data_IF_380210882817
#
_entry.id   IF_380210882817
#
_cell.length_a   1.000
_cell.length_b   1.000
_cell.length_c   1.000
_cell.angle_alpha   90.00
_cell.angle_beta   90.00
_cell.angle_gamma   90.00
#
_symmetry.space_group_name_H-M   'P 1'
#
loop_
_entity.id
_entity.type
_entity.pdbx_description
1 polymer ?
#
# COMPACT_ATOMS: atom_id res chain seq x y z
N UNK A 1 26.83 -20.55 -4.67
CA UNK A 1 25.91 -21.29 -5.49
C UNK A 1 26.71 -20.71 -6.33
N UNK A 2 26.61 -20.85 -8.21
CA UNK A 2 27.25 -20.15 -9.27
C UNK A 2 25.79 -19.12 -9.21
N UNK A 3 26.33 -18.02 -9.45
CA UNK A 3 25.06 -17.09 -9.85
C UNK A 3 25.30 -16.42 -10.96
N UNK A 4 26.24 -16.69 -12.15
CA UNK A 4 26.64 -16.22 -12.96
C UNK A 4 25.32 -16.41 -13.96
N UNK A 5 24.46 -17.60 -14.08
CA UNK A 5 23.60 -17.49 -15.21
C UNK A 5 22.38 -16.21 -14.54
N UNK A 6 21.74 -15.59 -13.42
CA UNK A 6 21.21 -14.30 -13.24
C UNK A 6 21.80 -12.95 -14.18
N UNK A 7 23.04 -13.25 -14.30
CA UNK A 7 23.88 -12.14 -15.18
C UNK A 7 24.11 -12.28 -16.53
N UNK A 8 23.90 -13.46 -17.30
CA UNK A 8 23.87 -13.64 -18.79
C UNK A 8 23.65 -13.45 -19.43
N UNK A 9 21.83 -13.39 -19.25
CA UNK A 9 20.95 -13.07 -20.18
C UNK A 9 20.46 -11.27 -20.18
N UNK A 10 21.53 -10.83 -19.05
CA UNK A 10 21.27 -9.16 -18.83
C UNK A 10 22.20 -8.46 -19.72
N UNK A 11 21.74 -7.10 -20.35
CA UNK A 11 22.61 -6.12 -21.18
C UNK A 11 23.55 -5.24 -19.90
N UNK A 12 24.51 -4.84 -20.69
CA UNK A 12 25.40 -4.18 -19.54
C UNK A 12 24.43 -3.43 -18.10
N UNK A 13 23.81 -2.39 -18.63
CA UNK A 13 23.18 -1.25 -17.85
C UNK A 13 22.05 -2.24 -16.57
N UNK A 14 21.86 -3.39 -17.38
CA UNK A 14 20.82 -4.19 -16.86
C UNK A 14 21.94 -5.19 -15.57
N UNK A 15 22.92 -5.45 -15.88
CA UNK A 15 23.69 -6.36 -14.92
C UNK A 15 24.48 -5.11 -13.95
N UNK A 16 24.69 -4.35 -14.28
CA UNK A 16 24.97 -2.89 -13.37
C UNK A 16 24.21 -3.09 -12.39
N UNK A 17 22.82 -2.60 -12.62
CA UNK A 17 21.09 -2.41 -11.55
C UNK A 17 21.79 -3.54 -10.85
N UNK A 18 21.50 -4.48 -11.29
CA UNK A 18 21.42 -6.43 -10.72
C UNK A 18 22.29 -6.20 -9.57
N UNK A 19 23.71 -6.17 -9.99
CA UNK A 19 24.75 -6.83 -9.14
C UNK A 19 25.45 -5.65 -8.52
N UNK A 20 24.29 -4.53 -8.25
CA UNK A 20 24.73 -2.99 -7.72
C UNK A 20 24.85 -3.51 -6.15
N UNK A 21 26.00 -3.34 -5.02
CA UNK A 21 26.25 -3.72 -4.02
C UNK A 21 24.30 -2.95 -2.52
N UNK A 22 24.22 -3.73 -2.20
CA UNK A 22 22.67 -3.55 -0.99
C UNK A 22 23.14 -1.73 -0.85
N UNK A 23 21.79 -1.18 -0.96
CA UNK A 23 21.77 0.17 -0.58
C UNK A 23 20.26 0.83 -0.99
N UNK A 24 20.02 2.03 -1.85
CA UNK A 24 18.83 2.57 -2.41
C UNK A 24 19.31 3.17 -3.30
N UNK A 25 18.73 2.66 -4.62
CA UNK A 25 18.96 2.81 -6.01
C UNK A 25 17.54 3.44 -6.35
N UNK A 26 17.64 4.45 -7.16
CA UNK A 26 16.57 4.47 -8.00
C UNK A 26 16.95 3.82 -9.59
N UNK A 27 16.09 3.29 -10.34
CA UNK A 27 16.37 2.76 -11.43
C UNK A 27 15.63 3.63 -12.61
N UNK A 28 15.84 4.58 -13.35
CA UNK A 28 14.97 4.76 -14.93
C UNK A 28 14.80 4.67 -15.87
N UNK A 29 13.84 3.87 -16.29
CA UNK A 29 13.89 2.89 -17.74
C UNK A 29 12.36 2.92 -18.39
N UNK A 30 12.85 3.28 -19.63
CA UNK A 30 11.77 3.40 -20.68
C UNK A 30 10.85 2.19 -21.04
N UNK A 31 9.56 2.39 -21.40
CA UNK A 31 8.99 1.24 -21.95
C UNK A 31 9.46 0.17 -22.48
N UNK A 32 10.00 -1.13 -21.90
CA UNK A 32 9.94 -2.35 -23.21
C UNK A 32 11.62 -2.43 -22.70
N UNK A 33 12.15 -1.60 -21.55
CA UNK A 33 13.71 -1.97 -21.50
C UNK A 33 13.50 -3.15 -20.55
N UNK A 34 12.93 -3.94 -20.49
CA UNK A 34 13.09 -4.82 -19.26
C UNK A 34 13.33 -4.44 -17.80
N UNK A 35 12.46 -3.17 -17.06
CA UNK A 35 12.41 -3.18 -15.68
C UNK A 35 11.90 -4.16 -14.66
N UNK A 36 11.13 -4.97 -15.61
CA UNK A 36 10.86 -6.20 -14.65
C UNK A 36 11.67 -7.14 -14.06
N UNK A 37 12.63 -7.48 -15.23
CA UNK A 37 13.26 -8.04 -15.79
C UNK A 37 14.52 -7.77 -14.42
N UNK A 38 15.15 -6.66 -14.54
CA UNK A 38 16.13 -6.03 -13.51
C UNK A 38 15.52 -6.43 -12.03
N UNK A 39 14.39 -6.10 -11.85
CA UNK A 39 13.96 -6.29 -10.62
C UNK A 39 14.26 -7.54 -9.64
N UNK A 40 13.29 -8.63 -11.07
CA UNK A 40 13.34 -9.96 -10.37
C UNK A 40 15.05 -10.80 -10.65
N UNK A 41 15.82 -10.43 -11.45
CA UNK A 41 17.27 -10.78 -11.24
C UNK A 41 17.62 -9.96 -9.89
N UNK A 42 17.15 -8.52 -9.77
CA UNK A 42 17.68 -8.02 -8.61
C UNK A 42 17.81 -9.01 -7.44
N UNK A 43 16.07 -8.94 -7.30
CA UNK A 43 16.08 -9.79 -6.29
C UNK A 43 16.57 -11.11 -5.97
N UNK A 44 16.50 -12.42 -7.20
CA UNK A 44 17.82 -13.14 -7.01
C UNK A 44 19.28 -12.70 -7.27
N UNK A 45 19.74 -12.12 -7.06
CA UNK A 45 21.13 -11.51 -7.00
C UNK A 45 21.38 -11.47 -5.09
N UNK A 46 20.19 -10.70 -4.56
CA UNK A 46 20.09 -10.60 -3.15
C UNK A 46 20.14 -11.66 -2.61
N UNK A 47 18.96 -12.35 -2.76
CA UNK A 47 19.22 -13.99 -2.12
C UNK A 47 20.05 -14.99 -2.32
N UNK A 48 20.74 -14.71 -3.48
CA UNK A 48 21.79 -15.82 -3.76
C UNK A 48 22.80 -15.47 -3.59
N UNK A 49 23.58 -14.45 -4.27
CA UNK A 49 25.07 -13.60 -3.51
C UNK A 49 25.24 -12.70 -2.49
N UNK A 50 24.21 -12.15 -2.13
CA UNK A 50 24.39 -11.19 -1.08
C UNK A 50 23.86 -11.68 0.20
N UNK A 51 23.50 -12.84 0.38
CA UNK A 51 22.71 -13.65 1.67
C UNK A 51 21.59 -13.17 2.40
N UNK A 52 20.59 -12.16 1.37
CA UNK A 52 19.45 -11.49 2.05
C UNK A 52 18.38 -13.51 1.88
N UNK A 53 17.98 -13.27 3.48
CA UNK A 53 16.81 -14.11 3.05
C UNK A 53 15.50 -13.95 2.44
N UNK A 54 15.19 -15.18 1.72
CA UNK A 54 13.63 -14.70 1.27
C UNK A 54 12.67 -14.51 2.22
N UNK A 55 12.60 -14.55 2.56
CA UNK A 55 11.60 -14.11 4.30
C UNK A 55 11.86 -12.33 4.18
N UNK A 56 13.31 -12.31 3.95
CA UNK A 56 13.46 -10.65 4.25
C UNK A 56 13.09 -9.62 2.98
N UNK A 57 12.28 -10.15 1.82
CA UNK A 57 11.83 -9.27 1.07
C UNK A 57 11.00 -9.09 0.69
N UNK A 58 10.45 -7.60 0.64
CA UNK A 58 9.27 -7.26 0.05
C UNK A 58 9.24 -7.01 -1.28
N UNK A 59 8.47 -7.25 -2.01
CA UNK A 59 8.28 -7.03 -3.72
C UNK A 59 7.20 -6.18 -3.55
N UNK A 60 7.23 -4.67 -3.93
CA UNK A 60 5.75 -4.52 -4.41
C UNK A 60 5.71 -4.13 -5.85
N UNK A 61 4.01 -4.37 -6.49
CA UNK A 61 3.51 -3.49 -7.34
C UNK A 61 2.36 -3.02 -7.42
N UNK A 62 1.86 -2.42 -8.88
CA UNK A 62 0.50 -1.88 -8.53
C UNK A 62 -0.73 -2.66 -8.35
N UNK A 63 -0.36 -3.41 -9.46
CA UNK A 63 -1.54 -4.95 -9.98
C UNK A 63 -1.34 -6.20 -9.28
N UNK A 64 -2.35 -6.40 -9.04
CA UNK A 64 -2.30 -8.27 -8.91
C UNK A 64 -1.93 -8.71 -10.02
N UNK A 65 -2.28 -8.63 -11.25
CA UNK A 65 -1.36 -9.07 -12.77
C UNK A 65 -0.26 -9.38 -12.35
N UNK A 66 0.60 -7.70 -11.87
CA UNK A 66 1.87 -7.71 -12.48
C UNK A 66 2.32 -8.32 -11.29
N UNK A 67 1.98 -8.48 -9.41
CA UNK A 67 2.29 -9.52 -8.45
C UNK A 67 2.47 -11.06 -8.79
N UNK A 68 1.52 -11.68 -9.42
CA UNK A 68 1.69 -12.97 -10.05
C UNK A 68 2.98 -13.00 -11.27
N UNK A 69 2.97 -12.51 -12.23
CA UNK A 69 4.33 -12.20 -13.35
C UNK A 69 5.20 -12.36 -12.72
N UNK A 70 5.74 -11.57 -11.37
CA UNK A 70 6.99 -11.18 -10.81
C UNK A 70 6.69 -12.37 -9.92
N UNK A 71 5.78 -13.17 -9.16
CA UNK A 71 6.10 -14.30 -8.73
C UNK A 71 6.47 -15.55 -9.46
N UNK A 72 5.99 -15.90 -10.50
CA UNK A 72 6.20 -16.58 -11.71
C UNK A 72 7.82 -16.74 -11.70
N UNK A 73 8.13 -15.17 -12.33
CA UNK A 73 9.27 -14.84 -12.82
C UNK A 73 10.32 -15.49 -12.14
N UNK A 74 10.35 -15.05 -10.54
CA UNK A 74 10.92 -15.32 -9.23
C UNK A 74 10.63 -16.41 -9.02
N UNK A 75 10.20 -17.48 -9.13
CA UNK A 75 9.93 -18.79 -8.95
C UNK A 75 10.75 -19.88 -10.23
N UNK A 76 10.62 -19.31 -11.52
CA UNK A 76 11.97 -19.83 -12.55
C UNK A 76 13.11 -19.61 -11.92
N UNK A 77 13.52 -18.36 -11.36
CA UNK A 77 14.89 -18.17 -10.73
C UNK A 77 15.47 -19.04 -9.53
N UNK A 78 14.37 -18.79 -8.49
CA UNK A 78 14.86 -19.18 -7.19
C UNK A 78 13.96 -20.23 -6.66
N UNK A 79 13.04 -20.94 -7.27
CA UNK A 79 12.28 -22.11 -6.99
C UNK A 79 11.31 -21.69 -6.07
N UNK A 80 11.34 -23.08 -4.88
CA UNK A 80 9.89 -22.68 -4.14
C UNK A 80 10.00 -21.78 -3.33
N UNK A 81 11.40 -21.06 -2.48
CA UNK A 81 11.46 -20.47 -1.68
C UNK A 81 10.95 -19.24 -2.31
N UNK A 82 10.62 -18.37 -2.95
CA UNK A 82 9.65 -17.38 -3.14
C UNK A 82 8.47 -17.13 -2.69
N UNK A 83 7.71 -18.57 -1.95
CA UNK A 83 6.54 -18.85 -1.52
C UNK A 83 6.90 -17.86 0.09
N UNK A 84 8.19 -17.44 0.78
CA UNK A 84 8.36 -17.09 1.77
C UNK A 84 8.32 -15.57 1.64
N UNK A 85 8.64 -15.25 0.68
CA UNK A 85 8.26 -13.39 0.21
C UNK A 85 7.51 -12.26 0.07
N UNK A 86 7.24 -11.45 0.31
CA UNK A 86 6.26 -10.43 0.11
C UNK A 86 6.35 -9.90 -1.18
N UNK A 87 5.41 -10.49 -1.89
CA UNK A 87 5.38 -10.47 -3.32
C UNK A 87 4.19 -9.93 -3.53
N UNK A 88 3.42 -8.77 -3.56
CA UNK A 88 2.46 -8.36 -3.79
C UNK A 88 2.02 -6.77 -3.98
N UNK A 89 0.46 -6.58 -4.23
CA UNK A 89 0.45 -5.02 -4.10
C UNK A 89 0.85 -3.92 -2.94
N UNK A 90 0.81 -2.79 -3.24
CA UNK A 90 0.68 -1.86 -1.81
C UNK A 90 -0.02 -2.22 -1.19
N UNK A 91 -1.54 -2.07 -1.12
CA UNK A 91 -2.54 -2.75 -0.44
C UNK A 91 -2.77 -4.01 0.04
N UNK A 92 -2.30 -4.59 -0.61
CA UNK A 92 -2.29 -6.24 -0.17
C UNK A 92 -1.24 -5.80 1.38
N UNK A 93 -0.08 -5.28 1.17
CA UNK A 93 1.53 -5.15 2.00
C UNK A 93 0.83 -4.27 3.26
N UNK A 94 -0.11 -3.30 3.15
CA UNK A 94 -0.58 -2.52 3.86
C UNK A 94 -1.80 -2.83 4.70
N UNK A 95 -2.32 -3.95 4.12
CA UNK A 95 -3.21 -4.89 5.02
C UNK A 95 -2.64 -5.67 5.08
N UNK A 96 -1.92 -6.26 5.34
CA UNK A 96 -1.01 -7.44 5.78
C UNK A 96 0.10 -7.03 6.56
N UNK A 97 0.08 -5.66 7.17
CA UNK A 97 0.95 -4.54 8.41
C UNK A 97 -0.61 -5.00 9.34
N UNK A 98 -1.41 -3.90 8.48
CA UNK A 98 -2.46 -3.87 9.43
C UNK A 98 -3.53 -4.69 9.95
N UNK A 99 -3.30 -5.84 9.49
CA UNK A 99 -3.89 -6.76 10.55
C UNK A 99 -3.12 -7.75 11.76
N UNK A 100 -1.92 -7.24 11.88
CA UNK A 100 -0.89 -7.45 13.16
C UNK A 100 -1.31 -6.03 13.77
N UNK A 101 -0.84 -4.59 12.81
CA UNK A 101 -0.87 -3.41 14.18
C UNK A 101 -2.26 -2.99 14.58
N UNK A 102 -3.41 -3.40 14.02
CA UNK A 102 -4.60 -2.79 14.06
C UNK A 102 -5.10 -2.17 14.98
N UNK A 103 -4.87 -2.97 16.35
CA UNK A 103 -5.06 -3.25 17.72
C UNK A 103 -4.74 -1.83 17.94
N UNK A 104 -3.36 -1.03 17.78
CA UNK A 104 -2.55 -0.04 18.49
C UNK A 104 -3.27 1.03 17.58
N UNK A 105 -4.49 0.96 16.80
CA UNK A 105 -5.25 1.88 16.06
C UNK A 105 -7.17 2.00 16.79
N UNK A 106 -7.05 0.81 17.50
CA UNK A 106 -8.31 0.60 18.17
C UNK A 106 -9.04 -0.32 17.35
N UNK A 107 -8.50 -1.03 15.98
CA UNK A 107 -9.32 -1.85 14.95
C UNK A 107 -9.08 -3.33 15.85
N UNK A 108 -9.73 -4.51 15.49
CA UNK A 108 -9.42 -5.52 15.59
C UNK A 108 -8.72 -6.29 14.55
N UNK A 109 -8.04 -7.61 14.83
CA UNK A 109 -7.41 -7.89 13.31
C UNK A 109 -8.18 -8.53 12.25
N UNK A 110 -9.03 -8.77 12.70
CA UNK A 110 -10.32 -8.69 11.42
C UNK A 110 -10.93 -7.83 10.98
N UNK A 111 -10.48 -6.74 11.01
CA UNK A 111 -11.49 -5.48 10.37
C UNK A 111 -12.20 -6.15 8.72
N UNK A 112 -13.25 -5.46 7.92
CA UNK A 112 -13.24 -5.81 7.23
C UNK A 112 -12.92 -4.65 6.16
N UNK A 113 -13.25 -4.80 4.64
CA UNK A 113 -12.69 -3.87 3.91
C UNK A 113 -14.17 -3.59 3.28
N UNK A 114 -14.81 -2.27 2.97
CA UNK A 114 -15.29 -1.55 2.29
C UNK A 114 -15.19 -1.36 0.65
N UNK A 115 -15.84 -1.73 0.15
CA UNK A 115 -16.08 -1.57 -1.50
C UNK A 115 -16.62 -0.31 -1.63
N UNK A 116 -15.60 -0.23 -3.06
CA UNK A 116 -16.29 1.54 -3.60
C UNK A 116 -18.23 1.98 -3.69
N UNK A 117 -18.87 0.52 -3.95
CA UNK A 117 -19.99 0.88 -3.87
C UNK A 117 -20.60 1.42 -2.26
N UNK A 118 -20.53 0.31 -1.23
CA UNK A 118 -20.74 0.49 -0.27
C UNK A 118 -20.26 1.66 0.55
N UNK A 119 -19.03 2.48 0.24
CA UNK A 119 -18.45 3.59 0.65
C UNK A 119 -19.11 4.66 0.45
N UNK A 120 -19.83 4.48 -1.03
CA UNK A 120 -20.73 5.67 -1.52
C UNK A 120 -21.93 6.05 -0.96
N UNK A 121 -22.51 4.19 -0.60
CA UNK A 121 -23.63 4.35 0.49
C UNK A 121 -23.48 4.76 1.56
N UNK A 122 -22.54 4.71 2.34
CA UNK A 122 -21.76 5.16 3.69
C UNK A 122 -21.90 6.42 3.85
N UNK A 123 -21.41 7.47 2.67
CA UNK A 123 -21.41 8.85 2.66
C UNK A 123 -22.79 9.36 2.32
N UNK A 124 -23.65 8.64 1.73
CA UNK A 124 -24.94 9.21 1.05
C UNK A 124 -25.80 9.23 3.18
N UNK A 125 -25.87 8.02 3.83
CA UNK A 125 -26.32 8.24 4.96
C UNK A 125 -25.84 8.95 6.18
N UNK A 126 -24.38 9.47 5.72
CA UNK A 126 -23.47 10.69 6.53
C UNK A 126 -24.59 11.85 6.45
N UNK A 127 -24.60 11.79 4.74
CA UNK A 127 -25.54 13.24 4.38
C UNK A 127 -26.75 13.37 4.83
N UNK A 128 -27.42 12.16 4.74
CA UNK A 128 -28.87 11.93 5.04
C UNK A 128 -28.78 12.23 6.70
N UNK A 129 -28.17 11.98 7.67
CA UNK A 129 -28.21 12.12 9.11
C UNK A 129 -27.80 13.51 9.13
N UNK A 130 -26.89 14.07 8.84
CA UNK A 130 -26.32 15.21 8.57
C UNK A 130 -27.49 16.68 8.34
N UNK A 131 -28.60 16.27 8.21
CA UNK A 131 -29.71 16.75 7.43
C UNK A 131 -28.92 17.64 6.00
N UNK A 132 -28.07 16.91 5.21
CA UNK A 132 -27.42 17.40 3.98
C UNK A 132 -28.35 17.20 2.69
N UNK A 133 -28.50 17.89 1.99
CA UNK A 133 -29.46 17.59 0.83
C UNK A 133 -28.38 16.66 0.04
N UNK A 134 -28.58 15.59 -0.67
CA UNK A 134 -27.99 14.48 -1.66
C UNK A 134 -27.85 14.88 -3.38
N UNK A 135 -28.83 15.89 -3.47
CA UNK A 135 -29.26 16.51 -4.43
C UNK A 135 -28.09 17.43 -5.01
N UNK A 136 -27.84 18.47 -3.89
CA UNK A 136 -26.78 19.27 -3.50
C UNK A 136 -25.10 19.03 -3.26
N UNK A 137 -25.21 17.73 -2.61
CA UNK A 137 -23.37 17.11 -2.23
C UNK A 137 -24.10 16.40 -2.68
N UNK A 138 -23.87 15.44 -4.03
CA UNK A 138 -23.81 14.39 -4.67
C UNK A 138 -22.44 13.46 -4.03
N UNK A 139 -23.16 12.30 -3.59
CA UNK A 139 -22.52 11.45 -2.58
C UNK A 139 -20.68 10.52 -3.07
N UNK A 140 -20.90 10.36 -4.41
CA UNK A 140 -19.70 10.11 -5.27
C UNK A 140 -19.05 11.17 -4.87
N UNK A 141 -19.00 12.67 -5.18
CA UNK A 141 -18.48 13.74 -5.24
C UNK A 141 -17.74 13.84 -3.70
N UNK A 142 -18.70 13.89 -2.65
CA UNK A 142 -18.19 14.09 -1.34
C UNK A 142 -16.86 12.75 -1.01
N UNK A 143 -17.23 11.40 -1.82
CA UNK A 143 -16.32 10.40 -1.35
C UNK A 143 -15.17 10.72 -2.20
N UNK A 144 -15.63 11.21 -3.22
CA UNK A 144 -14.37 11.66 -4.15
C UNK A 144 -13.48 12.81 -3.44
N UNK A 145 -13.69 13.89 -3.02
CA UNK A 145 -13.23 14.84 -1.62
C UNK A 145 -12.17 13.86 -0.54
N UNK A 146 -12.77 13.07 0.33
CA UNK A 146 -12.76 12.39 1.21
C UNK A 146 -11.67 11.38 0.47
N UNK A 147 -11.43 10.46 -0.25
CA UNK A 147 -10.67 9.96 -0.78
C UNK A 147 -8.69 10.71 -1.57
N UNK A 148 -9.37 11.94 -1.64
CA UNK A 148 -8.52 12.82 -2.13
C UNK A 148 -7.71 13.66 -0.78
N UNK A 149 -8.47 13.42 -0.05
CA UNK A 149 -7.71 13.70 1.81
C UNK A 149 -7.07 12.70 1.48
N UNK A 150 -7.56 11.61 2.42
CA UNK A 150 -7.05 10.15 2.63
C UNK A 150 -5.58 10.22 1.59
N UNK A 151 -5.79 10.06 0.40
CA UNK A 151 -4.29 9.78 -0.47
C UNK A 151 -3.07 11.29 0.05
N UNK A 152 -3.73 12.24 0.11
CA UNK A 152 -2.80 12.95 0.94
C UNK A 152 -2.37 12.73 2.31
N UNK A 153 -2.91 11.89 3.13
CA UNK A 153 -2.50 11.99 4.28
C UNK A 153 -3.21 12.73 4.77
N UNK A 154 -4.44 13.58 4.90
CA UNK A 154 -5.01 14.45 5.90
C UNK A 154 -6.45 13.56 6.17
N UNK A 155 -6.63 13.35 7.36
CA UNK A 155 -7.29 13.08 8.35
C UNK A 155 -8.30 13.45 8.46
N UNK A 156 -9.65 13.70 8.91
CA UNK A 156 -10.26 14.61 9.11
C UNK A 156 -10.72 15.69 10.22
N UNK A 157 -9.78 15.77 11.21
CA UNK A 157 -9.22 16.87 11.78
C UNK A 157 -8.20 17.98 11.27
N UNK A 158 -7.71 17.19 10.67
CA UNK A 158 -6.36 18.28 9.54
C UNK A 158 -7.38 18.87 8.32
N UNK A 159 -8.78 18.11 7.94
CA UNK A 159 -9.20 18.32 6.63
C UNK A 159 -9.70 19.43 7.63
N UNK A 160 -10.80 19.55 8.54
CA UNK A 160 -11.33 20.45 9.18
C UNK A 160 -10.87 21.77 8.70
N UNK A 161 -9.60 21.71 9.66
CA UNK A 161 -8.52 22.83 9.20
C UNK A 161 -8.62 23.86 8.16
N UNK A 162 -8.44 23.20 7.11
CA UNK A 162 -8.55 23.61 5.51
C UNK A 162 -9.90 23.77 4.73
N UNK A 163 -10.75 23.96 5.50
CA UNK A 163 -12.14 24.45 5.62
C UNK A 163 -11.90 26.09 4.81
N UNK A 164 -12.23 26.30 3.47
CA UNK A 164 -12.99 27.53 2.96
C UNK A 164 -14.06 27.46 2.06
N UNK A 165 -14.83 26.84 2.57
CA UNK A 165 -16.13 26.87 1.32
C UNK A 165 -17.20 26.30 2.39
N UNK A 166 -18.42 26.53 2.26
CA UNK A 166 -19.46 25.77 2.52
C UNK A 166 -19.35 24.15 2.57
N UNK A 167 -18.80 24.06 1.08
CA UNK A 167 -19.08 22.95 0.44
C UNK A 167 -17.93 21.94 1.02
N UNK A 168 -16.92 22.66 1.20
CA UNK A 168 -15.38 21.84 2.19
C UNK A 168 -15.76 21.69 3.45
N UNK A 169 -16.93 22.70 4.24
CA UNK A 169 -17.60 22.26 5.68
C UNK A 169 -18.38 21.03 5.42
N UNK A 170 -18.93 21.02 4.30
CA UNK A 170 -20.22 19.76 4.48
C UNK A 170 -19.37 18.34 4.42
N UNK A 171 -18.20 18.62 3.42
CA UNK A 171 -17.23 17.18 3.23
C UNK A 171 -16.45 17.08 4.49
N UNK A 172 -15.85 17.92 5.17
CA UNK A 172 -15.43 17.23 6.50
C UNK A 172 -16.45 16.86 7.65
N UNK A 173 -17.38 17.47 7.57
CA UNK A 173 -18.90 17.30 8.60
C UNK A 173 -19.18 15.54 8.14
N UNK A 174 -18.95 15.50 6.65
CA UNK A 174 -19.24 14.06 6.38
C UNK A 174 -18.10 13.23 6.42
N UNK A 175 -16.78 13.65 6.42
CA UNK A 175 -15.49 12.94 6.80
C UNK A 175 -15.46 12.35 8.23
N UNK A 176 -15.61 12.91 9.08
CA UNK A 176 -15.89 13.00 10.49
C UNK A 176 -16.50 11.84 10.82
N UNK A 177 -17.89 11.79 10.06
CA UNK A 177 -19.09 11.13 10.30
C UNK A 177 -18.45 9.50 9.85
N UNK A 178 -18.19 9.91 8.44
CA UNK A 178 -17.95 8.39 7.52
C UNK A 178 -16.75 7.86 8.26
N UNK A 179 -15.88 8.35 8.91
CA UNK A 179 -14.69 7.50 9.69
C UNK A 179 -14.90 7.28 10.83
N UNK A 180 -15.99 7.74 11.51
CA UNK A 180 -16.65 7.05 12.60
C UNK A 180 -17.17 6.01 12.68
N UNK A 181 -18.38 5.97 11.43
CA UNK A 181 -18.72 4.77 11.25
C UNK A 181 -18.30 3.51 10.87
N UNK A 182 -16.97 3.86 10.48
CA UNK A 182 -16.45 3.30 9.39
C UNK A 182 -15.53 2.39 10.92
N UNK A 183 -15.27 3.20 12.00
CA UNK A 183 -14.53 2.28 13.15
C UNK A 183 -15.20 1.64 14.05
N UNK A 184 -16.12 2.09 14.27
CA UNK A 184 -17.87 1.42 14.74
C UNK A 184 -17.97 -0.05 14.31
N UNK A 185 -17.88 0.05 13.09
CA UNK A 185 -17.60 -1.17 12.43
C UNK A 185 -16.82 -1.91 12.10
N UNK A 186 -15.66 -1.92 12.86
CA UNK A 186 -14.36 -2.82 12.72
C UNK A 186 -14.38 -2.90 11.08
N UNK A 187 -14.44 -1.48 10.47
CA UNK A 187 -14.08 -1.29 8.98
C UNK A 187 -13.20 -0.59 8.15
N UNK A 188 -12.49 -0.70 7.53
CA UNK A 188 -11.75 -0.30 6.95
C UNK A 188 -11.79 0.13 5.23
N UNK A 189 -12.13 0.95 4.67
CA UNK A 189 -11.28 1.04 2.88
C UNK A 189 -10.32 1.34 2.48
N UNK A 190 -10.20 1.55 1.45
CA UNK A 190 -9.07 0.92 0.69
C UNK A 190 -7.96 2.18 0.65
N UNK A 191 -8.44 3.09 0.74
CA UNK A 191 -7.34 4.15 0.98
C UNK A 191 -7.15 4.24 2.57
N UNK A 192 -8.29 4.10 3.63
CA UNK A 192 -7.54 4.00 5.20
C UNK A 192 -6.13 3.22 5.11
N UNK A 193 -6.59 1.53 4.50
CA UNK A 193 -4.92 0.76 4.70
C UNK A 193 -4.14 1.29 4.17
N UNK A 194 -3.77 2.12 3.10
CA UNK A 194 -2.41 3.38 3.03
C UNK A 194 -2.61 3.90 4.54
N UNK A 195 -3.44 4.87 4.32
CA UNK A 195 -3.03 6.17 5.63
C UNK A 195 -2.63 5.36 6.20
N UNK A 196 -3.47 4.57 7.15
CA UNK A 196 -2.94 3.92 8.50
C UNK A 196 -2.05 3.17 8.42
N UNK A 197 -1.95 3.02 7.79
CA UNK A 197 -0.17 2.30 7.78
C UNK A 197 0.68 3.14 8.29
N UNK A 198 0.79 4.10 7.63
CA UNK A 198 1.93 5.71 7.60
C UNK A 198 1.32 5.73 8.78
N UNK A 199 0.24 5.97 9.35
CA UNK A 199 0.01 6.66 11.08
C UNK A 199 0.45 5.33 11.75
N UNK A 200 0.35 4.41 11.60
CA UNK A 200 0.99 3.26 12.58
C UNK A 200 2.42 3.00 12.65
N UNK A 201 3.17 3.64 10.96
CA UNK A 201 4.61 3.48 11.48
C UNK A 201 5.31 5.09 11.81
N UNK A 202 3.97 6.01 11.48
CA UNK A 202 4.69 7.21 12.47
C UNK A 202 4.62 6.93 13.74
N UNK A 203 3.27 6.62 14.76
CA UNK A 203 3.49 6.84 15.80
C UNK A 203 3.81 5.87 16.57
N UNK A 204 4.02 4.87 16.46
CA UNK A 204 4.65 3.63 17.11
C UNK A 204 5.72 2.94 16.61
N UNK A 205 7.25 3.51 17.24
CA UNK A 205 8.32 3.30 16.75
C UNK A 205 8.79 2.20 16.83
N UNK A 206 8.36 1.22 17.72
CA UNK A 206 8.29 -0.51 18.05
C UNK A 206 8.00 -0.85 16.83
N UNK A 207 6.91 -0.61 16.05
CA UNK A 207 6.39 -1.11 15.25
C UNK A 207 7.22 -0.67 13.83
N UNK A 208 7.80 0.37 13.43
CA UNK A 208 8.59 0.64 12.61
C UNK A 208 9.80 0.22 12.56
N UNK A 209 10.35 -0.22 13.70
CA UNK A 209 11.44 -0.26 14.20
C UNK A 209 11.51 -2.40 13.53
N UNK A 210 10.18 -2.94 14.10
CA UNK A 210 9.99 -4.01 13.35
C UNK A 210 10.14 -4.89 11.97
N UNK A 211 9.29 -3.57 11.43
CA UNK A 211 9.04 -3.77 10.25
C UNK A 211 10.33 -3.61 9.32
N UNK A 212 11.46 -2.56 9.67
CA UNK A 212 12.15 -2.09 9.14
C UNK A 212 13.43 -3.34 9.50
N UNK A 213 13.42 -4.13 10.15
CA UNK A 213 14.25 -5.20 10.83
C UNK A 213 13.46 -6.06 9.50
N UNK A 214 12.00 -6.63 9.45
CA UNK A 214 11.64 -7.65 8.80
C UNK A 214 12.07 -7.73 7.41
N UNK A 215 12.44 -6.37 6.87
CA UNK A 215 12.50 -6.11 4.82
C UNK A 215 14.15 -5.67 4.99
N UNK A 216 14.69 -5.68 4.06
CA UNK A 216 15.35 -5.74 3.67
C UNK A 216 16.31 -4.76 2.12
#
# INVERSE_FOLDING_TARGET
MDVSHLLDALNPAQRDAVSAPPGHYLVLAGAGSGKTRVLTHRIGHLVSACGVRPSEVLAITFTNRAAREMVERLEGLLGGVVRTMWVMTFHAACGRILRREAPRLGYTSSFSIVDQADQVRLVKACLEELDRDPKRFAPSGVHAQISNAKNRLVGPDRYMQQVASFYDQTVAEVYEAYQRRLAASNAVDFDDMLMLTVEVLERFPDALDHWQRAFR
#
